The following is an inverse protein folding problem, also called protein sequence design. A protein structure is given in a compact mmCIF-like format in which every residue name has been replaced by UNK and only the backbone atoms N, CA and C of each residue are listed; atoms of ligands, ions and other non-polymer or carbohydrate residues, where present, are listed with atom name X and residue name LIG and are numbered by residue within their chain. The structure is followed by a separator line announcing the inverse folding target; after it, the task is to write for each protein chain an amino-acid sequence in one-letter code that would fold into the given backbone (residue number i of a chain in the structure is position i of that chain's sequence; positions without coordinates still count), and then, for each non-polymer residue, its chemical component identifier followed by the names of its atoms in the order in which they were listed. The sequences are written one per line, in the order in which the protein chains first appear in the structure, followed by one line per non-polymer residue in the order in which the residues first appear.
data_IF_846324106867
#
_entry.id   IF_846324106867
#
_cell.length_a   1.000
_cell.length_b   1.000
_cell.length_c   1.000
_cell.angle_alpha   90.00
_cell.angle_beta   90.00
_cell.angle_gamma   90.00
#
_symmetry.space_group_name_H-M   'P 1'
#
loop_
_entity.id
_entity.type
_entity.pdbx_description
1 polymer ?
#
# COMPACT_ATOMS: atom_id res chain seq x y z
N UNK A 1 -21.70 -29.72 -21.00
CA UNK A 1 -20.17 -29.01 -20.70
C UNK A 1 -19.14 -28.54 -19.44
N UNK A 2 -18.09 -28.77 -19.48
CA UNK A 2 -17.08 -28.77 -18.88
C UNK A 2 -16.72 -27.68 -17.69
N UNK A 3 -17.37 -27.40 -16.38
CA UNK A 3 -17.27 -26.55 -15.56
C UNK A 3 -15.60 -26.11 -15.13
N UNK A 4 -14.99 -25.19 -15.71
CA UNK A 4 -13.62 -25.39 -15.06
C UNK A 4 -13.45 -25.14 -13.76
N UNK A 5 -13.00 -26.27 -12.85
CA UNK A 5 -12.63 -26.48 -11.49
C UNK A 5 -11.55 -25.84 -11.47
N UNK A 6 -12.23 -24.32 -10.86
CA UNK A 6 -11.17 -23.36 -10.23
C UNK A 6 -10.79 -23.63 -9.14
N UNK A 7 -9.39 -24.64 -9.08
CA UNK A 7 -8.83 -25.16 -7.81
C UNK A 7 -8.47 -23.71 -6.66
N UNK A 8 -8.70 -23.68 -5.86
CA UNK A 8 -8.47 -22.87 -4.99
C UNK A 8 -6.84 -23.26 -4.09
N UNK A 9 -6.41 -21.96 -4.10
CA UNK A 9 -4.91 -22.35 -3.96
C UNK A 9 -5.03 -23.19 -2.13
N UNK A 10 -3.89 -23.66 -2.38
CA UNK A 10 -4.03 -24.48 -0.67
C UNK A 10 -2.60 -23.58 0.07
N UNK A 11 -2.96 -23.28 1.63
CA UNK A 11 -2.67 -22.19 2.58
C UNK A 11 -1.08 -22.17 2.05
N UNK A 12 -0.22 -23.61 1.71
CA UNK A 12 0.69 -24.04 1.26
C UNK A 12 1.17 -22.94 -0.05
N UNK A 13 0.55 -22.77 -0.64
CA UNK A 13 0.31 -22.18 -2.13
C UNK A 13 0.56 -20.84 -1.77
N UNK A 14 -0.08 -20.27 -0.97
CA UNK A 14 -0.24 -18.78 -0.33
C UNK A 14 0.73 -18.44 0.05
N UNK A 15 1.55 -18.87 0.82
CA UNK A 15 2.80 -19.08 1.36
C UNK A 15 4.36 -19.02 0.60
N UNK A 16 3.94 -19.77 -0.37
CA UNK A 16 5.15 -19.79 -1.20
C UNK A 16 5.16 -19.10 -2.23
N UNK A 17 3.89 -18.65 -2.82
CA UNK A 17 3.21 -16.67 -3.53
C UNK A 17 4.08 -15.85 -2.63
N UNK A 18 3.62 -15.58 -1.11
CA UNK A 18 3.90 -14.59 -0.77
C UNK A 18 6.20 -14.14 -0.18
N UNK A 19 6.25 -15.66 -0.37
CA UNK A 19 7.97 -16.01 -0.42
C UNK A 19 8.34 -15.39 -1.21
N UNK A 20 7.76 -16.05 -2.80
CA UNK A 20 8.18 -15.47 -3.91
C UNK A 20 8.55 -14.16 -4.03
N UNK A 21 7.54 -13.78 -3.86
CA UNK A 21 7.21 -11.88 -3.69
C UNK A 21 8.22 -11.75 -3.47
N UNK A 22 7.76 -11.83 -1.99
CA UNK A 22 9.22 -11.27 -0.86
C UNK A 22 10.69 -11.02 -1.33
N UNK A 23 10.86 -12.34 -2.09
CA UNK A 23 12.24 -12.48 -2.77
C UNK A 23 12.33 -11.43 -3.70
N UNK A 24 11.24 -11.54 -4.61
CA UNK A 24 11.31 -11.04 -6.32
C UNK A 24 11.44 -8.80 -5.99
N UNK A 25 10.92 -8.70 -4.74
CA UNK A 25 10.87 -7.34 -4.17
C UNK A 25 12.14 -6.81 -3.90
N UNK A 26 12.86 -7.30 -3.33
CA UNK A 26 14.53 -7.20 -2.46
C UNK A 26 14.68 -5.94 -1.47
N UNK A 27 13.41 -6.09 -0.77
CA UNK A 27 13.38 -5.34 0.02
C UNK A 27 14.24 -5.26 1.39
N UNK A 28 14.20 -6.53 1.61
CA UNK A 28 15.13 -7.16 2.92
C UNK A 28 16.06 -8.21 2.15
N UNK A 29 17.29 -8.52 2.99
CA UNK A 29 18.08 -9.30 2.95
C UNK A 29 17.43 -10.65 2.52
N UNK A 30 17.58 -11.46 1.81
CA UNK A 30 17.21 -12.76 2.06
C UNK A 30 17.30 -13.63 2.99
N UNK A 31 18.09 -13.62 3.61
CA UNK A 31 18.53 -14.07 5.27
C UNK A 31 17.32 -13.87 6.28
N UNK A 32 16.94 -12.11 6.31
CA UNK A 32 16.13 -12.11 6.84
C UNK A 32 14.63 -12.27 6.59
N UNK A 33 13.98 -12.56 4.91
CA UNK A 33 13.09 -12.97 5.00
C UNK A 33 12.75 -14.60 5.18
N UNK A 34 13.62 -15.77 4.81
CA UNK A 34 13.90 -16.86 5.39
C UNK A 34 13.24 -16.74 6.83
N UNK A 35 13.90 -16.36 7.48
CA UNK A 35 13.97 -16.61 8.77
C UNK A 35 12.41 -15.75 9.00
N UNK A 36 11.79 -14.62 8.47
CA UNK A 36 10.38 -14.37 8.59
C UNK A 36 9.14 -15.67 8.70
N UNK A 37 9.97 -16.32 7.54
CA UNK A 37 8.76 -17.34 6.98
C UNK A 37 9.36 -18.53 7.53
N UNK A 38 9.96 -18.33 8.55
CA UNK A 38 10.70 -19.98 9.13
C UNK A 38 11.30 -20.76 8.41
N UNK A 39 11.51 -20.56 7.42
CA UNK A 39 12.32 -21.49 6.78
C UNK A 39 13.76 -22.22 6.83
N UNK A 40 14.21 -22.95 7.40
CA UNK A 40 15.51 -23.70 7.42
C UNK A 40 16.35 -23.38 6.15
N UNK A 41 17.41 -24.09 6.22
CA UNK A 41 18.78 -24.01 5.18
C UNK A 41 17.87 -24.83 4.10
N UNK A 42 18.21 -26.31 4.79
CA UNK A 42 17.67 -27.71 4.21
C UNK A 42 16.58 -27.14 3.19
N UNK A 43 15.16 -26.24 3.62
CA UNK A 43 14.10 -26.45 3.35
C UNK A 43 14.07 -24.97 2.17
N UNK A 44 15.02 -24.49 2.35
CA UNK A 44 15.81 -23.52 1.10
C UNK A 44 15.90 -24.00 0.11
N UNK A 45 16.99 -24.96 0.43
CA UNK A 45 17.46 -25.80 -0.96
C UNK A 45 16.75 -26.72 -1.67
N UNK A 46 15.70 -27.39 -1.09
CA UNK A 46 14.84 -28.23 -1.29
C UNK A 46 13.63 -27.09 -2.17
N UNK A 47 13.01 -26.23 -1.84
CA UNK A 47 12.65 -25.14 -2.58
C UNK A 47 13.52 -24.76 -4.23
N UNK A 48 14.53 -24.38 -3.63
CA UNK A 48 15.17 -23.85 -4.52
C UNK A 48 15.56 -25.12 -6.04
N UNK A 49 15.12 -26.05 -5.75
CA UNK A 49 15.06 -27.89 -6.94
C UNK A 49 13.56 -27.56 -7.25
N UNK A 50 12.45 -27.11 -6.22
CA UNK A 50 11.23 -27.01 -6.60
C UNK A 50 11.03 -26.40 -8.17
N UNK A 51 10.58 -27.12 -9.34
CA UNK A 51 10.31 -26.23 -10.19
C UNK A 51 8.96 -25.32 -10.32
N UNK A 52 8.06 -25.58 -9.64
CA UNK A 52 6.92 -24.55 -9.10
C UNK A 52 7.27 -23.66 -8.68
N UNK A 53 8.30 -23.34 -7.39
CA UNK A 53 8.68 -22.42 -7.24
C UNK A 53 9.22 -21.90 -7.49
N UNK A 54 10.19 -21.64 -8.62
CA UNK A 54 11.14 -21.27 -9.94
C UNK A 54 9.88 -20.86 -10.81
N UNK A 55 8.98 -21.12 -11.16
CA UNK A 55 7.75 -20.70 -11.99
C UNK A 55 7.30 -19.37 -10.86
N UNK A 56 6.85 -19.75 -9.96
CA UNK A 56 6.05 -18.67 -9.02
C UNK A 56 7.46 -17.28 -9.08
N UNK A 57 8.18 -17.03 -8.59
CA UNK A 57 9.42 -16.87 -8.38
C UNK A 57 9.94 -15.70 -9.72
N UNK A 58 10.12 -16.91 -10.71
CA UNK A 58 10.19 -15.74 -11.88
C UNK A 58 9.12 -14.84 -12.40
N UNK A 59 7.91 -15.52 -12.55
CA UNK A 59 6.57 -15.02 -12.70
C UNK A 59 6.67 -13.55 -11.73
N UNK A 60 6.69 -13.49 -10.58
CA UNK A 60 6.52 -12.34 -9.22
C UNK A 60 7.92 -11.42 -9.68
N UNK A 61 8.98 -11.87 -10.05
CA UNK A 61 10.08 -11.21 -10.78
C UNK A 61 9.94 -9.97 -11.87
N UNK A 62 9.24 -11.26 -13.02
CA UNK A 62 8.70 -10.21 -14.16
C UNK A 62 7.62 -9.28 -13.67
N UNK A 63 6.22 -9.88 -12.86
CA UNK A 63 5.11 -8.18 -12.71
C UNK A 63 6.19 -7.61 -12.03
N UNK A 64 7.00 -7.75 -11.15
CA UNK A 64 7.35 -6.45 -10.15
C UNK A 64 7.71 -5.56 -11.08
N UNK A 65 8.63 -6.06 -11.65
CA UNK A 65 9.77 -5.17 -12.93
C UNK A 65 9.03 -4.60 -13.71
N UNK A 66 7.67 -4.99 -14.44
CA UNK A 66 7.03 -4.46 -15.09
C UNK A 66 7.32 -2.89 -14.97
N UNK A 67 7.05 -2.02 -16.21
CA UNK A 67 6.85 -0.70 -16.49
C UNK A 67 5.84 -0.16 -15.89
N UNK A 68 4.39 -1.15 -16.03
CA UNK A 68 3.06 -0.86 -15.16
C UNK A 68 3.40 -0.69 -13.10
N UNK A 69 4.51 -1.22 -13.10
CA UNK A 69 4.94 -1.47 -10.91
C UNK A 69 5.64 -0.12 -10.74
N UNK A 70 5.66 0.51 -11.43
CA UNK A 70 7.03 1.63 -11.52
C UNK A 70 6.21 2.34 -10.21
N UNK A 71 5.09 2.56 -9.90
CA UNK A 71 4.35 3.31 -8.84
C UNK A 71 4.61 2.84 -7.58
N UNK A 72 4.13 1.66 -7.64
CA UNK A 72 4.03 0.40 -6.17
C UNK A 72 5.96 0.26 -5.64
N UNK A 73 6.68 0.14 -6.69
CA UNK A 73 8.08 0.48 -6.93
C UNK A 73 8.58 1.44 -5.82
N UNK A 74 8.79 2.38 -6.32
CA UNK A 74 8.83 3.85 -5.98
C UNK A 74 7.85 3.93 -4.06
N UNK A 75 6.63 3.42 -4.05
CA UNK A 75 6.07 3.63 -3.03
C UNK A 75 6.83 2.92 -1.76
N UNK A 76 6.78 1.82 -2.27
CA UNK A 76 7.67 0.89 -1.21
C UNK A 76 9.41 1.19 -1.00
N UNK A 77 9.97 1.97 -2.08
CA UNK A 77 11.25 2.31 -1.65
C UNK A 77 11.11 3.68 -1.03
N UNK A 78 10.37 4.52 -1.37
CA UNK A 78 9.97 5.68 -0.36
C UNK A 78 9.60 5.27 0.82
N UNK A 79 9.24 4.31 1.18
CA UNK A 79 8.16 4.19 2.52
C UNK A 79 9.39 3.59 3.35
N UNK A 80 10.59 2.71 2.73
CA UNK A 80 12.17 2.19 3.31
C UNK A 80 12.92 3.09 4.03
N UNK A 81 12.88 4.00 2.55
CA UNK A 81 13.68 5.50 3.00
C UNK A 81 13.39 6.08 4.07
N UNK A 82 12.05 6.37 4.37
CA UNK A 82 11.55 7.06 5.16
C UNK A 82 11.86 6.59 6.30
N UNK A 83 11.47 5.31 6.56
CA UNK A 83 11.83 4.57 7.71
C UNK A 83 13.07 4.28 8.24
N UNK A 84 14.06 4.72 7.17
CA UNK A 84 15.53 4.30 7.52
C UNK A 84 16.03 6.33 8.05
N UNK A 85 15.15 7.07 8.06
CA UNK A 85 15.20 8.28 8.06
C UNK A 85 14.73 8.87 9.05
N UNK A 86 13.58 8.21 9.84
CA UNK A 86 12.76 8.69 11.24
C UNK A 86 13.87 8.73 12.12
N UNK A 87 15.10 8.40 12.28
CA UNK A 87 15.89 7.94 13.92
C UNK A 87 16.38 9.58 13.78
N UNK A 88 17.11 9.87 12.32
CA UNK A 88 17.61 11.32 12.50
C UNK A 88 16.68 12.22 12.36
N UNK A 89 15.58 12.15 11.71
CA UNK A 89 14.14 13.12 11.78
C UNK A 89 14.48 13.79 13.89
N UNK A 90 14.01 12.32 13.98
CA UNK A 90 13.74 12.16 15.57
C UNK A 90 14.55 13.29 16.44
N UNK A 91 16.23 12.85 16.48
CA UNK A 91 17.38 13.74 16.34
C UNK A 91 17.47 15.08 15.98
N UNK A 92 17.07 15.68 14.59
CA UNK A 92 16.85 17.09 14.86
C UNK A 92 15.42 17.73 15.22
N UNK A 93 14.56 17.02 15.90
CA UNK A 93 13.72 17.74 16.08
C UNK A 93 13.80 18.12 17.76
N UNK A 94 15.17 17.35 18.19
CA UNK A 94 15.35 17.30 19.92
C UNK A 94 16.35 18.44 19.75
N UNK A 95 16.96 19.04 18.75
CA UNK A 95 18.45 19.79 18.83
C UNK A 95 17.78 21.07 18.77
N UNK A 96 18.63 21.73 19.94
CA UNK A 96 18.39 22.70 19.74
C UNK A 96 18.62 24.19 19.31
N UNK A 97 19.60 23.99 18.10
CA UNK A 97 20.08 25.04 17.37
C UNK A 97 19.57 25.02 15.99
N UNK A 98 18.53 23.69 15.66
CA UNK A 98 17.10 23.98 14.89
C UNK A 98 16.42 25.19 14.73
N UNK A 99 16.16 25.82 13.55
CA UNK A 99 14.72 26.78 13.97
C UNK A 99 13.37 25.85 14.51
N UNK A 100 12.61 26.40 14.99
CA UNK A 100 11.62 26.14 15.71
C UNK A 100 10.07 25.84 14.70
N UNK A 101 10.38 26.74 13.58
CA UNK A 101 9.29 26.52 12.41
C UNK A 101 9.77 25.29 11.50
N UNK A 102 11.18 24.79 11.39
CA UNK A 102 11.51 23.56 11.23
C UNK A 102 11.25 22.34 11.65
N UNK A 103 11.78 22.19 13.15
CA UNK A 103 10.64 21.53 14.00
C UNK A 103 9.34 21.09 13.84
N UNK A 104 8.63 22.17 13.82
CA UNK A 104 7.04 22.10 13.57
C UNK A 104 6.54 21.22 12.16
N UNK A 105 7.21 21.59 10.84
CA UNK A 105 6.92 20.86 9.98
C UNK A 105 7.11 19.46 9.78
N UNK A 106 8.80 19.49 10.48
CA UNK A 106 9.15 18.03 10.93
C UNK A 106 8.04 16.89 11.36
N UNK A 107 7.39 17.76 12.95
CA UNK A 107 6.72 16.93 13.51
C UNK A 107 5.21 16.50 12.58
N UNK A 108 4.83 17.57 11.68
CA UNK A 108 3.33 17.58 11.55
C UNK A 108 3.89 16.62 9.93
N UNK A 109 5.16 16.08 9.61
CA UNK A 109 5.23 15.12 8.26
C UNK A 109 5.27 13.46 9.05
N UNK A 110 5.78 13.27 10.69
CA UNK A 110 5.30 12.36 11.38
C UNK A 110 4.12 11.83 11.79
N UNK A 111 3.04 13.16 11.97
CA UNK A 111 1.80 12.92 12.56
C UNK A 111 1.30 12.32 11.12
N UNK A 112 1.64 12.74 9.73
CA UNK A 112 0.93 12.23 8.69
C UNK A 112 1.34 10.80 7.97
N UNK A 113 2.81 10.53 8.29
CA UNK A 113 3.17 9.40 8.15
C UNK A 113 2.82 8.14 9.09
N UNK A 114 2.24 8.53 10.35
CA UNK A 114 2.16 8.08 11.44
C UNK A 114 0.48 7.58 11.16
N UNK A 115 -0.28 8.22 10.40
CA UNK A 115 -1.93 8.19 10.60
C UNK A 115 -2.64 8.65 11.49
N UNK A 116 -1.63 9.61 12.20
CA UNK A 116 -1.97 10.46 13.84
C UNK A 116 -2.38 11.53 13.32
N UNK A 117 -2.58 12.52 11.75
CA UNK A 117 -3.32 13.38 11.37
C UNK A 117 -4.71 13.99 11.97
N UNK A 118 -4.62 15.37 12.08
CA UNK A 118 -6.37 15.55 12.31
C UNK A 118 -6.90 15.40 11.20
N UNK A 119 -8.31 14.78 11.14
CA UNK A 119 -9.52 14.72 10.31
C UNK A 119 -9.67 16.44 9.73
N UNK A 120 -9.12 16.52 8.52
CA UNK A 120 -9.97 18.32 8.76
C UNK A 120 -8.57 18.62 7.23
N UNK A 121 -7.30 18.81 7.76
CA UNK A 121 -6.20 19.27 6.82
C UNK A 121 -6.30 18.28 5.67
N UNK A 122 -7.39 18.25 4.83
CA UNK A 122 -6.90 18.24 3.37
C UNK A 122 -6.49 19.33 2.55
N UNK A 123 -5.26 19.77 2.48
CA UNK A 123 -5.22 20.80 1.28
C UNK A 123 -5.68 20.17 -0.14
N UNK A 124 -6.59 20.92 -0.30
CA UNK A 124 -7.47 20.79 -1.32
C UNK A 124 -8.29 19.83 -1.94
N UNK A 125 -9.04 19.38 -1.40
CA UNK A 125 -10.07 18.23 -1.26
C UNK A 125 -10.91 19.37 -1.89
N UNK A 126 -11.39 18.52 -3.28
CA UNK A 126 -12.78 19.60 -3.70
C UNK A 126 -13.91 18.54 -3.52
N UNK A 127 -14.83 18.30 -3.60
CA UNK A 127 -15.72 17.89 -2.90
C UNK A 127 -16.08 17.25 -3.86
N UNK A 128 -15.75 15.48 -3.28
CA UNK A 128 -16.00 14.63 -3.64
C UNK A 128 -17.09 13.85 -4.10
N UNK A 129 -17.60 14.26 -5.66
CA UNK A 129 -18.93 13.88 -6.06
C UNK A 129 -18.39 12.63 -6.39
N UNK A 130 -19.49 11.91 -5.54
CA UNK A 130 -19.79 10.40 -6.06
C UNK A 130 -20.25 9.98 -7.47
N UNK A 131 -19.85 9.82 -8.62
CA UNK A 131 -20.13 9.59 -9.55
C UNK A 131 -20.21 7.93 -10.02
N UNK A 132 -21.30 7.25 -10.35
CA UNK A 132 -20.93 5.36 -10.44
C UNK A 132 -21.97 5.64 -12.03
N UNK A 133 -21.05 5.78 -12.59
CA UNK A 133 -21.38 5.54 -14.15
C UNK A 133 -21.36 3.90 -14.35
N UNK A 134 -22.88 3.17 -14.55
CA UNK A 134 -22.76 2.10 -15.00
C UNK A 134 -23.06 1.76 -16.41
N UNK A 135 -21.87 1.38 -16.86
CA UNK A 135 -22.08 0.70 -18.65
C UNK A 135 -22.94 -0.44 -18.78
N UNK A 136 -24.17 -0.26 -18.95
CA UNK A 136 -25.17 -1.70 -19.46
C UNK A 136 -24.67 -2.32 -20.70
N UNK A 137 -23.73 -1.92 -21.55
CA UNK A 137 -23.49 -2.66 -22.79
C UNK A 137 -24.14 -1.72 -23.59
N UNK A 138 -23.74 -1.94 -25.26
CA UNK A 138 -23.58 -1.35 -26.07
C UNK A 138 -25.67 -1.06 -26.86
N UNK A 139 -26.62 -1.62 -26.11
CA UNK A 139 -27.88 -1.40 -26.35
C UNK A 139 -28.64 -0.84 -25.41
N UNK A 140 -28.34 -0.37 -24.36
CA UNK A 140 -29.05 0.56 -23.33
C UNK A 140 -28.30 1.61 -23.32
N UNK A 141 -28.39 2.95 -23.15
CA UNK A 141 -27.75 4.08 -22.35
C UNK A 141 -27.30 4.33 -20.79
N UNK A 142 -26.40 4.54 -20.78
CA UNK A 142 -25.43 5.16 -19.45
C UNK A 142 -27.00 5.77 -18.13
N UNK A 143 -27.14 4.72 -17.60
CA UNK A 143 -27.52 5.79 -16.18
C UNK A 143 -26.50 6.48 -15.73
N UNK A 144 -26.97 7.72 -15.56
CA UNK A 144 -25.90 8.44 -14.30
C UNK A 144 -26.83 8.88 -13.07
N UNK A 145 -25.91 8.47 -11.92
CA UNK A 145 -27.39 8.87 -10.65
C UNK A 145 -26.14 9.83 -9.77
N UNK A 146 -26.36 10.95 -9.84
CA UNK A 146 -26.11 11.70 -8.85
C UNK A 146 -26.93 11.88 -7.46
N UNK A 147 -25.81 12.04 -6.51
CA UNK A 147 -26.14 12.36 -5.23
C UNK A 147 -25.48 13.69 -4.52
N UNK A 148 -26.28 14.70 -4.55
CA UNK A 148 -26.09 15.96 -3.99
C UNK A 148 -25.86 15.49 -2.51
N UNK A 149 -24.94 15.72 -1.44
CA UNK A 149 -24.90 15.72 -0.45
C UNK A 149 -24.27 16.54 0.18
N UNK A 150 -25.62 17.92 -0.16
CA UNK A 150 -24.96 18.79 0.93
C UNK A 150 -24.90 18.58 2.12
N UNK A 151 -23.85 19.18 3.35
CA UNK A 151 -24.12 19.11 4.67
C UNK A 151 -24.89 19.95 5.33
N UNK A 152 -26.41 19.92 5.69
CA UNK A 152 -27.57 20.84 6.64
C UNK A 152 -27.17 21.10 7.31
N UNK A 153 -26.40 22.10 7.86
CA UNK A 153 -25.81 23.16 8.95
C UNK A 153 -27.12 22.99 9.75
N UNK A 154 -27.61 23.15 10.70
CA UNK A 154 -28.71 23.01 11.82
C UNK A 154 -28.50 24.77 12.26
N UNK A 155 -28.44 25.48 11.77
CA UNK A 155 -28.82 26.95 12.69
C UNK A 155 -29.53 26.98 13.71
N UNK A 156 -29.15 27.22 15.02
CA UNK A 156 -29.99 27.22 16.49
C UNK A 156 -30.44 28.86 16.18
N UNK A 157 -31.70 28.69 16.00
CA UNK A 157 -32.08 30.61 16.46
C UNK A 157 -32.03 30.85 17.81
N UNK A 158 -31.57 31.15 18.66
CA UNK A 158 -31.81 31.99 19.68
C UNK A 158 -32.95 32.58 19.66
N UNK A 159 -34.41 32.79 20.41
CA UNK A 159 -35.06 33.29 20.63
C UNK A 159 -35.14 34.00 21.49
N UNK A 160 -35.25 35.35 22.13
CA UNK A 160 -35.32 35.93 23.29
C UNK A 160 -36.30 35.68 24.51
#
# INVERSE_FOLDING_TARGET
MANPTVLAPSQSDMQLVKLAREIAMDILPLETILKNHAISNDRWEELQRNGKFKFLLESECEAWNTALNTHERVKLKAAAMIEEWLPELNNRLHDHDEALPAKIEGAKMLTRVAGMGLPGQVEGGTPERFTVTINLGPQVAPVTIEKDVTPRTIEHSTAE
#
